data_IF_853249029698
#
_entry.id   IF_853249029698
#
_cell.length_a   1.000
_cell.length_b   1.000
_cell.length_c   1.000
_cell.angle_alpha   90.00
_cell.angle_beta   90.00
_cell.angle_gamma   90.00
#
_symmetry.space_group_name_H-M   'P 1'
#
loop_
_entity.id
_entity.type
_entity.pdbx_description
1 polymer ?
#
# COMPACT_ATOMS: atom_id res chain seq x y z
N UNK A 1 -10.97 -3.12 0.68
CA UNK A 1 -10.46 -4.16 -0.66
C UNK A 1 -10.95 -5.07 -0.11
N UNK A 2 -11.87 -6.03 0.05
CA UNK A 2 -12.31 -7.24 0.94
C UNK A 2 -11.18 -8.54 0.42
N UNK A 3 -11.28 -8.60 -1.59
CA UNK A 3 -10.29 -9.35 -1.97
C UNK A 3 -8.89 -9.57 -1.42
N UNK A 4 -8.36 -9.09 -1.08
CA UNK A 4 -7.05 -9.16 -0.08
C UNK A 4 -7.10 -9.86 1.43
N UNK A 5 -8.21 -10.27 1.32
CA UNK A 5 -8.13 -10.90 2.98
C UNK A 5 -8.69 -12.31 2.31
N UNK A 6 -8.85 -12.87 1.57
CA UNK A 6 -9.16 -14.04 0.65
C UNK A 6 -7.31 -15.16 0.72
N UNK A 7 -7.46 -16.13 1.40
CA UNK A 7 -6.47 -16.93 1.55
C UNK A 7 -6.13 -17.64 0.31
N UNK A 8 -4.74 -17.87 -0.42
CA UNK A 8 -4.91 -19.56 -1.49
C UNK A 8 -4.14 -20.19 -0.34
N UNK A 9 -4.48 -20.29 0.65
CA UNK A 9 -3.71 -21.71 1.98
C UNK A 9 -4.78 -22.69 1.71
N UNK A 10 -4.43 -23.72 1.51
CA UNK A 10 -4.85 -25.08 1.34
C UNK A 10 -5.49 -25.57 0.02
N UNK A 11 -4.94 -24.48 -1.67
CA UNK A 11 -5.26 -25.32 -2.65
C UNK A 11 -4.00 -25.71 -2.72
N UNK A 12 -2.75 -26.06 -1.95
CA UNK A 12 -1.78 -27.09 -2.10
C UNK A 12 -0.95 -26.77 -3.67
N UNK A 13 -0.65 -27.36 -4.58
CA UNK A 13 -0.01 -27.34 -5.43
C UNK A 13 -0.29 -26.81 -6.63
N UNK A 14 -1.82 -27.02 -7.13
CA UNK A 14 -2.43 -26.26 -8.09
C UNK A 14 -3.82 -25.81 -8.10
N UNK A 15 -4.53 -25.93 -6.65
CA UNK A 15 -5.28 -25.70 -6.91
C UNK A 15 -6.37 -26.37 -6.43
N UNK A 16 -5.89 -27.47 -6.81
CA UNK A 16 -6.73 -29.02 -6.27
C UNK A 16 -7.15 -29.48 -5.14
N UNK A 17 -6.24 -29.05 -3.63
CA UNK A 17 -6.14 -29.48 -2.73
C UNK A 17 -5.70 -30.68 -2.39
N UNK A 18 -5.18 -30.99 -2.91
CA UNK A 18 -4.54 -32.75 -2.75
C UNK A 18 -3.61 -32.99 -2.27
N UNK A 19 -3.25 -33.89 -1.38
CA UNK A 19 -2.47 -33.99 0.06
C UNK A 19 -3.22 -32.79 1.44
N UNK A 20 -4.13 -32.44 1.15
CA UNK A 20 -4.83 -31.52 1.88
C UNK A 20 -5.62 -32.07 2.79
N UNK A 21 -5.88 -32.46 3.89
CA UNK A 21 -7.44 -32.56 4.78
C UNK A 21 -8.70 -31.51 4.75
N UNK A 22 -10.12 -31.91 3.99
CA UNK A 22 -11.37 -31.14 4.38
C UNK A 22 -10.96 -30.71 5.16
N UNK A 23 -11.54 -29.21 5.25
CA UNK A 23 -11.80 -28.37 6.13
C UNK A 23 -10.34 -27.29 7.06
N UNK A 24 -9.26 -27.67 6.39
CA UNK A 24 -8.16 -27.28 6.50
C UNK A 24 -7.83 -25.90 6.28
N UNK A 25 -8.26 -25.52 4.77
CA UNK A 25 -8.19 -24.23 4.25
C UNK A 25 -9.20 -23.05 5.15
N UNK A 26 -9.77 -23.46 5.33
CA UNK A 26 -10.99 -22.63 6.60
C UNK A 26 -10.54 -22.56 7.91
N UNK A 27 -10.05 -23.46 8.21
CA UNK A 27 -9.43 -23.81 9.92
C UNK A 27 -7.63 -22.64 10.10
N UNK A 28 -7.41 -22.90 8.81
CA UNK A 28 -5.84 -22.00 8.50
C UNK A 28 -6.71 -20.41 8.49
N UNK A 29 -7.56 -20.50 7.80
CA UNK A 29 -8.08 -18.72 7.69
C UNK A 29 -8.90 -18.01 9.18
N UNK A 30 -9.38 -19.34 9.85
CA UNK A 30 -10.07 -18.49 11.05
C UNK A 30 -9.12 -18.14 11.94
N UNK A 31 -7.67 -18.87 11.60
CA UNK A 31 -6.84 -18.96 12.90
C UNK A 31 -5.98 -17.50 12.46
N UNK A 32 -5.56 -17.12 11.13
CA UNK A 32 -5.19 -16.19 10.66
C UNK A 32 -5.96 -14.91 11.20
N UNK A 33 -6.59 -14.70 10.76
CA UNK A 33 -8.31 -13.99 11.51
C UNK A 33 -8.11 -13.65 12.82
N UNK A 34 -8.04 -14.60 13.62
CA UNK A 34 -8.42 -14.82 14.90
C UNK A 34 -6.79 -14.01 15.62
N UNK A 35 -5.71 -14.74 14.85
CA UNK A 35 -4.07 -13.76 15.21
C UNK A 35 -4.46 -12.52 14.80
N UNK A 36 -4.72 -12.19 14.17
CA UNK A 36 -4.60 -10.71 13.49
C UNK A 36 -5.62 -9.55 13.64
N UNK A 37 -6.62 -10.08 14.58
CA UNK A 37 -8.14 -9.22 14.15
C UNK A 37 -8.47 -8.71 12.82
N UNK A 38 -7.99 -8.90 11.85
CA UNK A 38 -8.78 -9.06 10.53
C UNK A 38 -9.83 -10.12 9.84
N UNK A 39 -10.50 -9.84 9.28
CA UNK A 39 -11.48 -10.78 8.71
C UNK A 39 -10.75 -11.49 7.60
N UNK A 40 -9.87 -12.08 7.24
CA UNK A 40 -9.00 -13.48 6.86
C UNK A 40 -10.14 -14.43 6.51
N UNK A 41 -10.28 -14.86 5.04
CA UNK A 41 -11.29 -15.65 4.54
C UNK A 41 -10.38 -16.78 3.62
N UNK A 42 -11.24 -18.35 3.58
CA UNK A 42 -10.65 -18.87 2.14
C UNK A 42 -10.76 -18.52 0.98
N UNK A 43 -10.24 -18.22 0.23
CA UNK A 43 -10.44 -17.95 -1.54
C UNK A 43 -11.62 -18.74 -2.14
N UNK A 44 -12.70 -18.12 -2.43
CA UNK A 44 -13.54 -19.27 -2.99
C UNK A 44 -13.07 -20.15 -4.28
N UNK A 45 -12.15 -19.57 -5.11
CA UNK A 45 -11.77 -20.23 -5.96
C UNK A 45 -9.89 -20.47 -5.83
N UNK A 46 -9.79 -21.52 -5.47
CA UNK A 46 -7.75 -21.43 -5.54
C UNK A 46 -6.91 -21.45 -6.67
N UNK A 47 -7.92 -22.01 -7.77
CA UNK A 47 -7.01 -22.38 -8.92
C UNK A 47 -7.05 -20.47 -9.31
N UNK A 48 -7.92 -19.66 -9.05
CA UNK A 48 -7.42 -18.57 -9.47
C UNK A 48 -6.02 -17.41 -8.61
N UNK A 49 -6.58 -17.27 -7.27
CA UNK A 49 -5.54 -17.06 -6.38
C UNK A 49 -4.25 -17.74 -6.18
N UNK A 50 -3.94 -18.92 -7.27
CA UNK A 50 -2.77 -19.29 -7.48
C UNK A 50 -2.23 -18.83 -8.47
N UNK A 51 -3.06 -18.63 -9.79
CA UNK A 51 -2.70 -18.59 -11.11
C UNK A 51 -2.31 -16.74 -11.18
N UNK A 52 -2.87 -16.36 -10.58
CA UNK A 52 -3.22 -14.80 -11.15
C UNK A 52 -3.33 -14.06 -9.25
N UNK A 53 -2.62 -12.84 -9.20
CA UNK A 53 -2.55 -11.47 -8.56
C UNK A 53 -3.04 -10.65 -8.60
N UNK A 54 -4.44 -10.66 -9.44
CA UNK A 54 -5.16 -9.25 -9.77
C UNK A 54 -5.72 -8.81 -8.52
N UNK A 55 -6.02 -8.93 -7.06
CA UNK A 55 -6.14 -8.68 -5.92
C UNK A 55 -5.05 -7.69 -5.26
N UNK A 56 -3.87 -8.47 -6.35
CA UNK A 56 -2.67 -7.25 -5.47
C UNK A 56 -2.24 -5.96 -6.23
N UNK A 57 -2.77 -6.20 -8.30
CA UNK A 57 -2.48 -5.55 -8.71
C UNK A 57 -3.64 -4.25 -8.40
N UNK A 58 -5.08 -4.59 -8.24
CA UNK A 58 -6.01 -3.90 -8.07
C UNK A 58 -5.45 -2.81 -6.45
N UNK A 59 -4.70 -3.34 -5.51
CA UNK A 59 -4.15 -2.72 -4.12
C UNK A 59 -3.18 -2.05 -4.95
N UNK A 60 -2.10 -1.95 -5.86
CA UNK A 60 -0.99 -1.29 -6.03
C UNK A 60 -1.59 0.12 -7.01
N UNK A 61 -3.03 -0.58 -8.07
CA UNK A 61 -3.99 0.88 -8.70
C UNK A 61 -4.31 1.83 -7.56
N UNK A 62 -4.85 1.27 -6.74
CA UNK A 62 -5.60 2.30 -5.50
C UNK A 62 -4.41 2.83 -4.74
N UNK A 63 -3.20 2.28 -4.50
CA UNK A 63 -2.24 2.70 -3.74
C UNK A 63 -1.76 4.27 -5.10
N UNK A 64 -1.60 3.83 -6.45
CA UNK A 64 -0.98 5.09 -7.31
C UNK A 64 -2.06 5.87 -7.58
N UNK A 65 -3.62 5.47 -6.89
CA UNK A 65 -3.88 7.09 -6.79
C UNK A 65 -3.72 7.65 -5.80
N UNK A 66 -3.40 7.15 -4.70
CA UNK A 66 -3.06 7.66 -3.02
C UNK A 66 -1.68 8.37 -3.65
N UNK A 67 -0.98 7.82 -4.76
CA UNK A 67 0.28 8.78 -4.51
C UNK A 67 0.43 9.55 -5.48
N UNK A 68 -0.62 9.80 -6.14
CA UNK A 68 -1.08 11.18 -7.57
C UNK A 68 -1.23 12.32 -6.55
N UNK A 69 -2.22 11.77 -5.69
CA UNK A 69 -2.98 12.91 -4.92
C UNK A 69 -1.89 13.31 -3.69
N UNK A 70 -0.90 12.64 -2.82
CA UNK A 70 0.22 13.09 -2.17
C UNK A 70 1.31 13.33 -3.29
N UNK A 71 1.87 13.38 -4.44
CA UNK A 71 2.30 14.25 -5.23
C UNK A 71 1.59 15.87 -5.55
N UNK A 72 0.19 15.41 -5.82
CA UNK A 72 0.10 17.04 -5.90
C UNK A 72 -0.02 17.89 -4.61
N UNK A 73 -0.10 17.26 -3.32
CA UNK A 73 -0.07 18.07 -2.05
C UNK A 73 0.97 18.54 -1.57
N UNK A 74 2.18 17.76 -2.19
CA UNK A 74 3.32 18.04 -1.91
C UNK A 74 4.19 19.20 -2.74
N UNK A 75 3.57 18.95 -4.09
CA UNK A 75 3.94 19.93 -5.28
C UNK A 75 3.37 21.66 -4.67
N UNK A 76 2.12 21.78 -4.67
CA UNK A 76 1.66 22.98 -3.85
C UNK A 76 2.51 23.31 -2.48
N UNK A 77 2.77 22.68 -2.23
CA UNK A 77 3.03 22.98 -0.49
C UNK A 77 5.01 23.62 -1.01
N UNK A 78 5.73 22.88 -2.00
CA UNK A 78 6.73 23.28 -2.28
C UNK A 78 6.65 24.47 -3.63
N UNK A 79 6.04 24.63 -3.80
CA UNK A 79 5.82 25.79 -4.59
C UNK A 79 5.04 26.84 -4.05
N UNK A 80 4.37 27.13 -3.02
CA UNK A 80 3.65 27.83 -1.82
C UNK A 80 4.95 28.53 -1.28
N UNK A 81 5.70 27.50 -0.78
CA UNK A 81 6.98 27.62 0.05
C UNK A 81 7.86 28.19 -0.65
N UNK A 82 7.92 28.34 -2.29
CA UNK A 82 9.24 28.57 -3.34
C UNK A 82 9.35 30.12 -2.85
N UNK A 83 10.81 30.53 -2.56
CA UNK A 83 11.24 31.71 -2.22
C UNK A 83 12.79 31.61 -2.03
N UNK A 84 13.61 32.68 -0.84
CA UNK A 84 12.44 33.48 -0.21
C UNK A 84 12.24 35.41 -0.73
N UNK A 85 12.75 35.29 -2.04
CA UNK A 85 12.51 36.34 -2.83
C UNK A 85 11.97 36.48 -4.29
N UNK A 86 12.00 35.24 -4.98
CA UNK A 86 11.91 35.18 -6.44
C UNK A 86 10.89 34.40 -6.86
N UNK A 87 10.48 33.44 -5.43
CA UNK A 87 8.83 32.57 -5.82
C UNK A 87 7.92 33.22 -4.93
N UNK A 88 6.75 32.39 -4.94
CA UNK A 88 5.45 32.96 -3.99
C UNK A 88 5.58 33.05 -2.35
N UNK A 89 6.46 32.68 -2.04
CA UNK A 89 6.69 33.00 -0.45
C UNK A 89 5.39 32.96 0.13
N UNK A 90 4.44 32.04 -0.26
CA UNK A 90 2.97 32.03 0.80
C UNK A 90 2.89 31.68 1.85
N UNK A 91 4.19 30.25 1.93
CA UNK A 91 3.74 29.48 3.19
C UNK A 91 5.38 29.06 3.86
N UNK A 92 5.95 29.47 4.93
CA UNK A 92 7.17 29.16 6.08
C UNK A 92 7.21 27.40 5.94
N UNK A 93 8.39 26.93 5.34
CA UNK A 93 8.19 25.63 5.65
C UNK A 93 9.26 25.55 6.77
N UNK A 94 9.22 24.62 7.45
CA UNK A 94 10.07 24.30 8.92
C UNK A 94 11.69 24.31 8.15
N UNK A 95 12.37 24.50 8.82
CA UNK A 95 13.87 24.40 8.21
C UNK A 95 14.48 22.66 9.69
N UNK A 96 14.58 21.53 8.42
CA UNK A 96 14.97 20.13 9.29
C UNK A 96 16.67 20.44 9.39
N UNK A 97 17.05 20.51 7.70
CA UNK A 97 18.38 20.75 7.58
C UNK A 97 18.97 22.02 6.99
N UNK A 98 20.49 22.15 7.24
CA UNK A 98 20.94 23.15 6.37
C UNK A 98 21.11 23.12 5.47
N UNK A 99 20.59 23.79 3.77
CA UNK A 99 20.48 23.73 2.81
C UNK A 99 21.69 24.17 2.00
N UNK A 100 22.36 25.42 1.56
CA UNK A 100 23.40 25.34 0.86
C UNK A 100 24.38 25.96 2.24
N UNK A 101 25.78 25.82 2.53
CA UNK A 101 26.32 26.09 2.82
C UNK A 101 26.77 27.75 2.77
N UNK A 102 26.65 28.23 1.58
CA UNK A 102 27.50 29.56 1.26
C UNK A 102 26.01 30.58 1.31
N UNK A 103 24.62 29.68 1.00
CA UNK A 103 23.66 30.48 0.65
C UNK A 103 22.34 30.92 2.06
N UNK A 104 22.93 31.68 3.08
CA UNK A 104 21.76 32.16 3.86
C UNK A 104 20.34 32.02 3.22
N UNK A 105 19.82 31.32 4.36
CA UNK A 105 17.83 31.46 3.62
C UNK A 105 17.76 30.37 2.44
N UNK A 106 18.40 29.59 1.85
CA UNK A 106 18.51 28.88 0.88
C UNK A 106 17.77 27.38 1.76
N UNK A 107 16.55 27.18 2.01
CA UNK A 107 15.87 25.43 1.99
C UNK A 107 16.22 24.73 1.13
N UNK A 108 16.13 23.22 1.25
CA UNK A 108 16.75 21.71 0.50
C UNK A 108 14.72 21.91 -0.08
#
# INVERSE_FOLDING_TARGET
MPRIYELAAGGTAVGTGLNTRIGFAEKVAATVASLTGLPFVTAPNKFEALAAHDALVELSGALNTVAVSMMKIANDIRFLGSGPRSGLGELCLPENEPGSSIMPGEFP
#
